data_IF_726734753616
#
_entry.id   IF_726734753616
#
_cell.length_a   1.000
_cell.length_b   1.000
_cell.length_c   1.000
_cell.angle_alpha   90.00
_cell.angle_beta   90.00
_cell.angle_gamma   90.00
#
_symmetry.space_group_name_H-M   'P 1'
#
loop_
_entity.id
_entity.type
_entity.pdbx_description
1 polymer ?
#
# COMPACT_ATOMS: atom_id res chain seq x y z
N UNK A 1 46.09 6.29 5.07
CA UNK A 1 44.52 6.16 6.22
C UNK A 1 44.38 4.95 5.54
N UNK A 2 43.67 3.97 6.52
CA UNK A 2 42.98 2.82 5.76
C UNK A 2 41.89 3.28 5.54
N UNK A 3 41.33 3.03 4.09
CA UNK A 3 39.89 3.23 3.46
C UNK A 3 39.27 2.28 4.16
N UNK A 4 37.70 2.62 4.16
CA UNK A 4 36.61 1.79 4.28
C UNK A 4 36.61 1.29 2.92
N UNK A 5 35.67 -0.26 3.00
CA UNK A 5 35.66 -0.99 1.65
C UNK A 5 34.55 -0.02 1.16
N UNK A 6 34.78 -0.35 -0.21
CA UNK A 6 33.50 0.55 -1.08
C UNK A 6 31.43 0.21 -0.54
N UNK A 7 31.33 -1.44 -0.04
CA UNK A 7 30.25 -2.04 0.08
C UNK A 7 29.56 -1.55 1.61
N UNK A 8 30.47 -1.49 2.68
CA UNK A 8 30.57 -0.80 3.68
C UNK A 8 30.31 0.66 4.16
N UNK A 9 30.86 1.08 2.89
CA UNK A 9 31.03 3.07 3.27
C UNK A 9 29.48 3.11 2.35
N UNK A 10 28.71 1.98 1.32
CA UNK A 10 27.40 2.37 0.85
C UNK A 10 26.68 1.88 1.74
N UNK A 11 26.89 1.03 2.65
CA UNK A 11 25.89 0.07 3.48
C UNK A 11 25.49 1.45 4.62
N UNK A 12 26.91 1.94 5.01
CA UNK A 12 26.61 3.09 6.27
C UNK A 12 26.23 4.34 5.27
N UNK A 13 26.00 4.75 4.60
CA UNK A 13 25.61 6.06 3.77
C UNK A 13 23.61 5.66 4.13
N UNK A 14 23.61 4.35 3.95
CA UNK A 14 22.11 3.95 3.33
C UNK A 14 21.33 3.71 4.49
N UNK A 15 22.03 3.17 5.98
CA UNK A 15 21.45 3.23 6.93
C UNK A 15 21.56 4.74 7.89
N UNK A 16 22.51 5.38 7.71
CA UNK A 16 22.60 6.44 8.04
C UNK A 16 21.12 7.73 7.31
N UNK A 17 20.71 7.25 6.25
CA UNK A 17 18.99 7.72 5.05
C UNK A 17 18.29 7.57 5.61
N UNK A 18 18.48 6.03 6.22
CA UNK A 18 17.19 5.35 6.59
C UNK A 18 16.74 5.31 8.03
N UNK A 19 18.03 5.88 8.75
CA UNK A 19 17.46 6.01 10.36
C UNK A 19 16.83 7.34 10.76
N UNK A 20 16.65 8.94 9.84
CA UNK A 20 16.07 9.50 10.07
C UNK A 20 15.29 10.06 8.75
N UNK A 21 14.43 9.66 8.20
CA UNK A 21 13.98 9.80 7.03
C UNK A 21 13.28 10.96 7.14
N UNK A 22 12.45 11.80 8.16
CA UNK A 22 12.21 13.32 8.76
C UNK A 22 12.93 14.28 8.31
N UNK A 23 14.27 14.09 8.48
CA UNK A 23 15.29 15.14 8.56
C UNK A 23 16.24 15.12 6.87
N UNK A 24 15.14 16.02 6.32
CA UNK A 24 16.08 16.37 5.14
C UNK A 24 17.02 16.89 4.98
N UNK A 25 17.76 17.68 6.08
CA UNK A 25 18.70 18.47 6.42
C UNK A 25 19.94 17.39 6.41
N UNK A 26 19.63 16.34 6.82
CA UNK A 26 20.69 15.05 7.29
C UNK A 26 20.89 14.86 5.61
N UNK A 27 20.10 14.20 4.74
CA UNK A 27 20.04 13.56 3.44
C UNK A 27 20.73 14.56 2.76
N UNK A 28 20.32 15.85 2.59
CA UNK A 28 21.32 16.92 1.64
C UNK A 28 22.33 17.18 2.43
N UNK A 29 23.17 16.77 3.79
CA UNK A 29 24.10 17.13 3.88
C UNK A 29 24.99 16.17 3.45
N UNK A 30 24.66 14.87 3.63
CA UNK A 30 24.69 13.35 3.32
C UNK A 30 25.35 13.70 1.83
N UNK A 31 24.23 13.64 0.96
CA UNK A 31 24.33 14.38 -0.65
C UNK A 31 25.19 14.93 -1.09
N UNK A 32 25.95 15.38 0.21
CA UNK A 32 27.18 16.77 -0.37
C UNK A 32 28.45 16.18 -0.30
N UNK A 33 28.82 15.01 0.67
CA UNK A 33 30.03 14.56 1.10
C UNK A 33 30.51 13.73 -0.72
N UNK A 34 30.25 13.40 -1.61
CA UNK A 34 30.41 12.91 -2.70
C UNK A 34 29.76 12.95 -3.78
N UNK A 35 29.80 12.55 -5.07
CA UNK A 35 29.17 12.17 -6.15
C UNK A 35 28.24 10.48 -6.12
N UNK A 36 29.33 9.85 -5.84
CA UNK A 36 28.61 8.26 -5.69
C UNK A 36 27.56 8.33 -4.04
N UNK A 37 27.90 8.87 -2.87
CA UNK A 37 27.32 8.79 -2.01
C UNK A 37 25.70 9.73 -2.69
N UNK A 38 26.30 10.84 -3.26
CA UNK A 38 24.59 11.62 -3.94
C UNK A 38 23.92 10.12 -4.31
N UNK A 39 24.44 9.64 -5.01
CA UNK A 39 23.70 8.65 -5.51
C UNK A 39 22.60 7.42 -5.07
N UNK A 40 23.55 7.19 -3.81
CA UNK A 40 23.49 6.01 -2.85
C UNK A 40 22.14 6.64 -2.05
N UNK A 41 22.41 7.90 -1.69
CA UNK A 41 21.41 8.56 -0.49
C UNK A 41 19.94 9.28 -1.68
N UNK A 42 20.03 9.54 -2.74
CA UNK A 42 18.94 9.85 -3.93
C UNK A 42 17.98 8.27 -4.18
N UNK A 43 18.99 6.97 -4.44
CA UNK A 43 18.12 5.89 -4.09
C UNK A 43 17.30 5.77 -2.96
N UNK A 44 17.57 5.82 -1.43
CA UNK A 44 16.94 5.86 -0.33
C UNK A 44 15.98 7.30 -0.12
N UNK A 45 16.33 8.41 -0.93
CA UNK A 45 15.04 8.74 -0.78
C UNK A 45 14.27 9.01 -1.47
N UNK A 46 14.23 8.46 -2.86
CA UNK A 46 12.94 8.41 -3.45
C UNK A 46 12.17 6.98 -3.89
N UNK A 47 12.93 6.17 -2.97
CA UNK A 47 12.29 4.58 -2.48
C UNK A 47 10.76 4.81 -2.52
N UNK A 48 10.51 5.59 -1.78
CA UNK A 48 9.26 6.08 -1.69
C UNK A 48 8.76 7.64 -2.02
N UNK A 49 7.62 7.26 -2.85
CA UNK A 49 6.85 8.77 -3.54
C UNK A 49 5.57 8.84 -2.89
N UNK A 50 5.38 9.95 -2.30
CA UNK A 50 4.21 10.33 -1.93
C UNK A 50 3.75 11.84 -2.62
N UNK A 51 2.04 11.30 -3.48
CA UNK A 51 2.06 12.29 -4.37
C UNK A 51 0.30 13.18 -3.51
N UNK A 52 0.37 14.14 -2.71
CA UNK A 52 -0.84 14.47 -1.61
C UNK A 52 -1.85 15.34 -2.49
N UNK A 53 -0.90 16.68 -3.38
CA UNK A 53 -1.33 17.32 -4.03
C UNK A 53 -1.18 17.19 -5.74
N UNK A 54 -1.62 18.30 -6.57
CA UNK A 54 -1.11 18.73 -7.71
C UNK A 54 0.33 19.49 -7.86
N UNK A 55 0.54 20.41 -6.62
CA UNK A 55 2.05 20.37 -6.95
C UNK A 55 3.17 19.86 -6.78
N UNK A 56 3.13 18.81 -6.02
CA UNK A 56 3.86 17.46 -6.05
C UNK A 56 3.99 16.97 -7.07
N UNK A 57 2.78 16.53 -7.60
CA UNK A 57 2.79 15.53 -8.74
C UNK A 57 3.33 16.63 -9.92
N UNK A 58 3.16 17.79 -9.92
CA UNK A 58 4.00 18.70 -10.88
C UNK A 58 5.23 18.82 -10.96
N UNK A 59 5.85 19.01 -9.87
CA UNK A 59 7.49 18.38 -9.04
C UNK A 59 7.73 17.39 -9.49
N UNK A 60 6.99 16.32 -9.32
CA UNK A 60 7.85 15.22 -9.28
C UNK A 60 7.71 15.21 -11.03
N UNK A 61 6.83 15.26 -11.94
CA UNK A 61 6.68 15.35 -13.25
C UNK A 61 8.07 16.06 -14.00
N UNK A 62 8.57 17.03 -13.04
CA UNK A 62 9.44 17.98 -13.65
C UNK A 62 11.12 16.79 -13.47
N UNK A 63 11.03 16.40 -11.99
CA UNK A 63 11.98 15.90 -11.62
C UNK A 63 11.97 14.66 -12.54
N UNK A 64 10.70 13.89 -12.98
CA UNK A 64 11.50 12.70 -13.80
C UNK A 64 11.18 12.64 -15.48
N UNK A 65 11.04 13.85 -15.96
CA UNK A 65 12.32 14.59 -17.30
C UNK A 65 13.25 15.10 -17.31
N UNK A 66 13.61 15.35 -16.08
CA UNK A 66 15.20 16.01 -15.75
C UNK A 66 16.15 14.80 -15.30
N UNK A 67 15.75 13.27 -15.59
CA UNK A 67 16.56 12.00 -14.84
C UNK A 67 16.28 11.05 -15.66
N UNK A 68 17.40 9.90 -15.82
CA UNK A 68 17.22 8.86 -16.67
C UNK A 68 15.83 8.26 -15.98
N UNK A 69 14.79 7.28 -17.18
CA UNK A 69 14.01 6.47 -16.74
C UNK A 69 14.23 5.37 -15.70
N UNK A 70 15.40 5.31 -15.94
CA UNK A 70 16.55 3.78 -15.69
C UNK A 70 16.50 4.10 -13.93
N UNK A 71 17.05 5.45 -13.51
CA UNK A 71 16.91 5.97 -12.10
C UNK A 71 15.41 5.37 -11.44
N UNK A 72 14.30 6.37 -12.30
CA UNK A 72 13.13 5.93 -11.14
C UNK A 72 12.84 4.54 -11.47
N UNK A 73 12.82 3.69 -12.32
CA UNK A 73 13.03 2.03 -12.44
C UNK A 73 13.49 1.52 -11.45
N UNK A 74 14.91 2.02 -11.06
CA UNK A 74 15.70 1.09 -9.84
C UNK A 74 15.33 2.08 -8.65
N UNK A 75 14.78 3.09 -8.63
CA UNK A 75 14.80 4.12 -7.44
C UNK A 75 13.63 3.61 -6.35
N UNK A 76 12.22 4.05 -7.32
CA UNK A 76 10.91 3.98 -6.50
C UNK A 76 10.87 2.67 -6.64
N UNK A 77 10.24 2.15 -5.28
CA UNK A 77 9.69 0.78 -4.81
C UNK A 77 8.65 0.99 -4.56
N UNK A 78 8.06 2.03 -3.57
CA UNK A 78 6.37 2.18 -3.35
C UNK A 78 6.16 3.66 -3.95
N UNK A 79 4.96 3.88 -4.32
CA UNK A 79 4.33 5.04 -4.74
C UNK A 79 2.98 5.34 -4.16
N UNK A 80 2.18 6.78 -4.09
CA UNK A 80 1.14 6.88 -3.87
C UNK A 80 0.52 8.23 -4.51
N UNK A 81 -0.39 7.47 -4.73
CA UNK A 81 -1.34 8.61 -5.56
C UNK A 81 -2.30 9.44 -4.86
N UNK A 82 -2.91 10.28 -4.26
CA UNK A 82 -4.15 10.84 -4.05
C UNK A 82 -4.64 11.36 -4.69
N UNK A 83 -6.18 11.87 -4.26
CA UNK A 83 -7.10 11.77 -5.12
C UNK A 83 -7.12 12.80 -6.27
N UNK A 84 -6.39 13.93 -6.22
CA UNK A 84 -6.05 15.32 -6.89
C UNK A 84 -4.96 15.39 -7.30
N UNK A 85 -4.16 13.66 -7.92
CA UNK A 85 -3.37 13.26 -8.51
C UNK A 85 -4.58 13.38 -9.92
N UNK A 86 -4.59 13.40 -11.41
CA UNK A 86 -5.18 13.14 -12.65
C UNK A 86 -4.42 11.89 -12.75
N UNK A 87 -5.57 11.24 -13.57
CA UNK A 87 -5.34 9.77 -13.88
C UNK A 87 -4.46 9.41 -15.38
N UNK A 88 -3.99 10.27 -15.90
CA UNK A 88 -3.16 11.12 -17.20
C UNK A 88 -2.11 11.11 -16.27
N UNK A 89 -1.70 11.71 -15.41
CA UNK A 89 -0.35 12.44 -14.66
C UNK A 89 0.71 11.07 -14.07
N UNK A 90 -0.57 9.81 -14.01
CA UNK A 90 -0.49 8.90 -12.31
C UNK A 90 -0.01 8.03 -13.81
N UNK A 91 -0.75 7.68 -14.67
CA UNK A 91 -0.05 7.09 -15.92
C UNK A 91 1.35 7.30 -16.65
N UNK A 92 1.38 8.50 -16.86
CA UNK A 92 2.48 9.23 -17.15
C UNK A 92 3.85 8.74 -16.51
N UNK A 93 3.63 8.85 -14.62
CA UNK A 93 4.58 8.53 -13.39
C UNK A 93 5.04 7.26 -13.62
N UNK A 94 3.79 6.39 -13.88
CA UNK A 94 3.72 4.83 -13.93
C UNK A 94 4.64 4.12 -15.20
N UNK A 95 4.70 5.11 -16.05
CA UNK A 95 5.89 4.56 -17.00
C UNK A 95 7.08 4.64 -16.98
N UNK A 96 7.66 6.02 -16.10
CA UNK A 96 8.70 5.81 -15.33
C UNK A 96 9.10 5.24 -14.02
N UNK A 97 8.29 4.37 -13.45
CA UNK A 97 8.77 3.78 -12.80
C UNK A 97 8.12 2.00 -12.27
N UNK A 98 8.96 1.43 -13.04
CA UNK A 98 8.59 0.20 -13.71
C UNK A 98 8.41 -0.63 -13.01
N UNK A 99 9.45 -0.46 -11.31
CA UNK A 99 9.43 -1.57 -10.29
C UNK A 99 8.95 -1.57 -9.27
N UNK A 100 7.51 -0.86 -9.04
CA UNK A 100 6.73 -0.13 -7.92
C UNK A 100 6.69 -2.10 -7.55
N UNK A 101 6.68 -1.91 -6.26
CA UNK A 101 6.38 -3.32 -5.73
C UNK A 101 4.75 -3.05 -4.47
N UNK A 102 4.90 -1.50 -3.76
CA UNK A 102 3.73 -1.16 -3.22
C UNK A 102 2.74 0.07 -3.94
N UNK A 103 1.75 -0.08 -4.19
CA UNK A 103 1.23 1.15 -5.04
C UNK A 103 -0.15 1.54 -4.24
N UNK A 104 -0.07 2.87 -3.64
CA UNK A 104 -1.67 3.31 -3.40
C UNK A 104 -1.85 4.01 -4.62
N UNK A 105 -2.96 3.78 -5.29
CA UNK A 105 -3.69 4.29 -6.56
C UNK A 105 -5.36 5.09 -6.16
N UNK A 106 -5.24 6.39 -5.86
CA UNK A 106 -7.14 6.58 -5.40
C UNK A 106 -7.01 7.64 -6.43
N UNK A 107 -6.73 7.49 -7.93
CA UNK A 107 -6.66 8.69 -8.62
C UNK A 107 -8.11 8.29 -9.43
N UNK A 108 -8.90 9.01 -9.83
CA UNK A 108 -10.42 8.74 -10.89
C UNK A 108 -9.93 8.24 -12.36
N UNK A 109 -10.04 7.09 -12.50
CA UNK A 109 -9.71 6.00 -13.60
C UNK A 109 -10.74 6.69 -14.88
N UNK A 110 -12.17 7.05 -14.64
CA UNK A 110 -12.62 7.11 -15.41
C UNK A 110 -12.22 8.01 -16.65
N UNK A 111 -11.28 8.59 -15.90
CA UNK A 111 -10.35 9.56 -17.24
C UNK A 111 -9.04 9.33 -17.64
N UNK A 112 -8.77 7.70 -17.65
CA UNK A 112 -8.13 7.11 -18.52
C UNK A 112 -8.18 5.36 -18.48
N UNK A 113 -8.56 5.70 -19.48
CA UNK A 113 -8.49 3.78 -19.85
C UNK A 113 -6.86 3.20 -20.06
N UNK A 114 -5.48 3.75 -20.12
CA UNK A 114 -4.35 3.53 -19.85
C UNK A 114 -3.76 3.16 -18.73
N UNK A 115 -4.16 2.98 -17.15
CA UNK A 115 -3.57 2.82 -15.95
C UNK A 115 -3.78 1.31 -16.15
N UNK A 116 -4.96 0.50 -16.47
CA UNK A 116 -5.41 -1.11 -15.91
C UNK A 116 -4.09 -1.71 -16.68
N UNK A 117 -3.44 -1.59 -17.82
CA UNK A 117 -2.28 -1.97 -18.70
C UNK A 117 -1.09 -1.56 -17.54
N UNK A 118 -0.63 -0.87 -17.19
CA UNK A 118 0.44 0.16 -16.81
C UNK A 118 0.20 -0.87 -15.17
N UNK A 119 -0.91 -0.70 -14.57
CA UNK A 119 -1.06 -1.36 -13.22
C UNK A 119 -0.65 -3.67 -13.42
N UNK A 120 -1.40 -3.84 -14.44
CA UNK A 120 -0.92 -5.28 -15.15
C UNK A 120 0.49 -5.66 -15.19
N UNK A 121 1.21 -4.84 -15.57
CA UNK A 121 2.46 -4.88 -15.89
C UNK A 121 3.51 -5.14 -14.63
N UNK A 122 3.35 -4.59 -13.48
CA UNK A 122 4.06 -3.87 -12.09
C UNK A 122 4.38 -4.79 -11.10
N UNK A 123 5.26 -5.29 -10.53
CA UNK A 123 5.89 -6.25 -10.03
C UNK A 123 5.20 -5.99 -8.45
N UNK A 124 3.73 -5.68 -8.09
CA UNK A 124 3.02 -5.62 -7.00
C UNK A 124 3.28 -7.08 -5.95
N UNK A 125 3.74 -6.28 -5.14
CA UNK A 125 2.97 -7.02 -3.40
C UNK A 125 2.43 -6.62 -2.64
N UNK A 126 1.69 -5.18 -2.59
CA UNK A 126 1.02 -4.83 -2.00
C UNK A 126 0.21 -3.54 -2.96
N UNK A 127 -1.19 -3.33 -2.92
CA UNK A 127 -2.39 -3.25 -3.99
C UNK A 127 -3.10 -1.81 -3.00
N UNK A 128 -3.16 -0.88 -2.71
CA UNK A 128 -4.24 -0.12 -2.47
C UNK A 128 -5.00 1.10 -3.50
N UNK A 129 -6.53 0.69 -3.82
CA UNK A 129 -7.30 0.70 -5.02
C UNK A 129 -8.69 1.26 -4.77
N UNK A 130 -9.45 1.80 -5.28
CA UNK A 130 -10.62 1.73 -5.31
C UNK A 130 -11.49 0.35 -6.10
N UNK A 131 -12.13 0.07 -5.68
CA UNK A 131 -13.06 -1.48 -5.37
C UNK A 131 -12.88 -1.46 -7.29
N UNK A 132 -14.16 -0.84 -7.95
CA UNK A 132 -14.41 -0.21 -9.16
C UNK A 132 -12.97 -0.40 -9.91
N UNK A 133 -11.93 -0.13 -10.02
CA UNK A 133 -11.00 0.22 -10.28
C UNK A 133 -10.43 -1.44 -10.40
N UNK A 134 -9.65 -1.76 -8.94
CA UNK A 134 -9.33 -3.24 -9.08
C UNK A 134 -10.79 -4.25 -9.81
N UNK A 135 -11.82 -4.02 -9.95
CA UNK A 135 -12.35 -4.59 -10.96
C UNK A 135 -12.61 -4.71 -12.03
N UNK A 136 -11.73 -3.92 -12.66
CA UNK A 136 -11.94 -3.12 -14.42
C UNK A 136 -10.35 -3.75 -14.87
N UNK A 137 -8.92 -3.81 -13.75
CA UNK A 137 -7.33 -4.64 -14.46
C UNK A 137 -8.28 -5.87 -15.22
N UNK A 138 -7.25 -6.00 -16.14
CA UNK A 138 -7.40 -7.33 -16.54
C UNK A 138 -6.62 -8.53 -15.92
N UNK A 139 -7.62 -9.71 -15.67
CA UNK A 139 -6.95 -10.77 -15.18
C UNK A 139 -6.09 -11.63 -15.47
N UNK A 140 -5.58 -11.51 -16.84
CA UNK A 140 -5.13 -12.34 -17.84
C UNK A 140 -4.00 -12.03 -18.65
N UNK A 141 -2.64 -12.32 -17.92
CA UNK A 141 -2.32 -12.23 -16.31
C UNK A 141 -1.43 -11.21 -16.00
N UNK A 142 -1.59 -10.50 -15.03
CA UNK A 142 -0.63 -9.72 -14.25
C UNK A 142 0.17 -10.11 -13.51
N UNK A 143 1.79 -9.20 -13.66
CA UNK A 143 2.78 -10.38 -13.32
C UNK A 143 2.64 -10.43 -11.66
N UNK A 144 1.93 -9.68 -10.98
CA UNK A 144 1.78 -9.36 -9.62
C UNK A 144 0.57 -10.48 -8.92
N UNK A 145 -0.19 -11.05 -9.82
CA UNK A 145 -1.31 -12.13 -9.45
C UNK A 145 -1.07 -12.89 -8.45
N UNK A 146 0.75 -13.66 -8.54
CA UNK A 146 0.96 -14.44 -7.91
C UNK A 146 2.16 -14.03 -6.41
N UNK A 147 2.09 -13.08 -6.54
CA UNK A 147 3.02 -11.79 -5.69
C UNK A 147 2.29 -11.27 -4.55
N UNK A 148 0.65 -10.76 -4.75
CA UNK A 148 -0.04 -9.65 -3.89
C UNK A 148 -0.01 -10.41 -2.87
N UNK A 149 0.33 -10.12 -1.98
CA UNK A 149 -0.18 -10.66 -0.34
C UNK A 149 -0.72 -9.75 0.18
N UNK A 150 -0.63 -8.38 0.25
CA UNK A 150 -1.38 -7.31 0.60
C UNK A 150 -2.60 -6.63 -0.33
N UNK A 151 -4.07 -6.30 -0.06
CA UNK A 151 -4.68 -5.46 -0.63
C UNK A 151 -5.59 -4.64 0.21
N UNK A 152 -5.67 -3.35 -0.31
CA UNK A 152 -7.08 -2.10 0.57
C UNK A 152 -7.67 -1.64 -0.12
N UNK A 153 -8.83 -2.35 -0.22
CA UNK A 153 -9.89 -1.76 -1.10
C UNK A 153 -10.76 -0.68 -0.80
N UNK A 154 -10.77 0.59 -1.31
CA UNK A 154 -11.58 1.86 -1.25
C UNK A 154 -13.21 1.47 -1.73
N UNK A 155 -14.23 1.37 -1.11
CA UNK A 155 -15.51 1.91 -1.18
C UNK A 155 -16.21 3.13 -0.99
N UNK A 156 -15.49 4.24 -1.92
CA UNK A 156 -16.16 4.94 -1.97
C UNK A 156 -17.98 5.22 -2.10
N UNK A 157 -18.18 4.26 -2.91
CA UNK A 157 -19.30 4.65 -3.41
C UNK A 157 -19.92 3.28 -2.95
N UNK A 158 -21.02 3.56 -1.65
CA UNK A 158 -21.77 2.98 -0.89
C UNK A 158 -22.78 3.02 -1.96
N UNK A 159 -23.25 2.17 -3.29
CA UNK A 159 -24.58 1.68 -4.18
C UNK A 159 -25.35 2.04 -3.01
N UNK A 160 -25.77 2.92 -3.37
CA UNK A 160 -27.22 3.57 -3.08
C UNK A 160 -28.19 2.23 -3.49
N UNK A 161 -28.61 1.68 -2.28
CA UNK A 161 -29.11 0.33 -2.42
C UNK A 161 -28.86 -0.73 -3.23
N UNK A 162 -28.60 -1.77 -2.06
CA UNK A 162 -28.82 -3.22 -2.40
C UNK A 162 -28.30 -4.05 -3.98
N UNK A 163 -27.18 -3.57 -4.34
CA UNK A 163 -26.21 -4.53 -5.27
C UNK A 163 -25.80 -5.52 -4.39
N UNK A 164 -26.16 -6.91 -3.92
CA UNK A 164 -25.73 -8.13 -2.85
C UNK A 164 -24.19 -8.75 -3.70
N UNK A 165 -24.38 -7.92 -4.95
CA UNK A 165 -22.97 -8.45 -5.86
C UNK A 165 -22.15 -7.58 -6.27
N UNK A 166 -21.55 -7.25 -5.21
CA UNK A 166 -19.94 -6.92 -5.79
C UNK A 166 -18.71 -7.43 -6.30
N UNK A 167 -18.85 -7.66 -7.47
CA UNK A 167 -17.92 -8.53 -8.23
C UNK A 167 -16.49 -8.55 -8.17
N UNK A 168 -16.02 -7.36 -7.59
CA UNK A 168 -14.94 -7.02 -7.43
C UNK A 168 -14.52 -7.71 -6.30
N UNK A 169 -14.99 -8.39 -5.35
CA UNK A 169 -14.61 -8.99 -4.20
C UNK A 169 -14.61 -10.62 -4.87
N UNK A 170 -15.00 -10.98 -5.57
CA UNK A 170 -15.41 -11.92 -5.74
C UNK A 170 -13.65 -12.26 -6.91
N UNK A 171 -13.07 -11.33 -7.12
CA UNK A 171 -11.83 -11.82 -7.61
C UNK A 171 -10.83 -11.65 -6.84
N UNK A 172 -10.75 -11.44 -5.49
CA UNK A 172 -9.96 -11.73 -4.25
C UNK A 172 -9.43 -13.42 -4.13
N UNK A 173 -10.68 -13.94 -3.99
CA UNK A 173 -10.47 -15.69 -4.38
C UNK A 173 -9.39 -16.04 -5.48
N UNK A 174 -8.55 -15.61 -6.36
CA UNK A 174 -8.23 -15.88 -7.58
C UNK A 174 -6.54 -15.62 -7.06
N UNK A 175 -6.01 -14.53 -6.01
CA UNK A 175 -5.39 -14.22 -5.77
C UNK A 175 -4.25 -15.30 -4.48
N UNK A 176 -4.01 -16.38 -4.76
CA UNK A 176 -3.39 -17.47 -3.96
C UNK A 176 -2.56 -17.34 -3.07
N UNK A 177 -2.23 -15.95 -3.08
CA UNK A 177 -1.08 -15.62 -1.75
C UNK A 177 -1.44 -14.29 -0.95
N UNK A 178 -3.22 -13.95 -1.13
CA UNK A 178 -3.11 -12.54 -0.36
C UNK A 178 -3.92 -13.29 1.09
N UNK A 179 -2.83 -12.48 1.61
CA UNK A 179 -2.96 -12.95 2.90
C UNK A 179 -3.80 -11.89 4.12
N UNK A 180 -3.81 -10.40 3.67
CA UNK A 180 -4.25 -9.48 4.30
C UNK A 180 -5.04 -8.99 3.27
N UNK A 181 -6.27 -8.16 3.96
CA UNK A 181 -6.95 -7.42 2.80
C UNK A 181 -7.23 -6.79 3.61
N UNK A 182 -7.55 -5.16 3.28
CA UNK A 182 -8.21 -4.12 3.96
C UNK A 182 -9.36 -3.56 3.73
N UNK A 183 -10.56 -3.26 4.20
CA UNK A 183 -11.50 -3.03 3.29
C UNK A 183 -12.08 -1.75 4.13
N UNK A 184 -12.40 -0.41 3.29
CA UNK A 184 -12.99 0.75 4.05
C UNK A 184 -14.27 0.65 3.53
N UNK A 185 -15.44 1.50 4.46
CA UNK A 185 -16.73 1.33 4.54
C UNK A 185 -17.43 -0.39 4.48
N UNK A 186 -16.92 -1.22 4.59
CA UNK A 186 -17.32 -2.68 4.24
C UNK A 186 -18.78 -2.53 5.35
N UNK A 187 -19.53 -3.73 4.42
CA UNK A 187 -20.71 -4.12 5.26
C UNK A 187 -20.08 -5.98 5.75
N UNK A 188 -21.23 -6.02 6.57
CA UNK A 188 -21.30 -7.85 6.71
C UNK A 188 -21.15 -8.59 5.58
N UNK A 189 -21.61 -7.98 4.29
CA UNK A 189 -22.07 -9.12 3.77
C UNK A 189 -20.80 -9.00 2.32
N UNK A 190 -20.37 -7.88 2.35
CA UNK A 190 -18.38 -7.77 2.01
C UNK A 190 -17.77 -8.69 2.30
N UNK A 191 -17.40 -8.79 4.24
CA UNK A 191 -16.38 -9.38 5.01
C UNK A 191 -17.02 -10.47 4.62
N UNK A 192 -17.76 -11.36 4.83
CA UNK A 192 -18.34 -12.62 4.62
C UNK A 192 -18.14 -13.11 3.21
N UNK A 193 -17.94 -12.41 2.03
CA UNK A 193 -17.38 -12.95 0.65
C UNK A 193 -15.88 -13.04 0.90
N UNK A 194 -15.30 -11.89 0.78
CA UNK A 194 -13.91 -12.15 1.63
C UNK A 194 -13.65 -13.19 2.11
N UNK A 195 -13.95 -13.45 3.38
CA UNK A 195 -13.52 -14.51 4.55
C UNK A 195 -13.77 -16.29 3.53
N UNK A 196 -15.16 -16.02 2.92
CA UNK A 196 -15.30 -17.65 2.20
C UNK A 196 -14.68 -18.05 1.00
N UNK A 197 -14.05 -16.43 0.06
CA UNK A 197 -13.12 -16.60 -1.30
C UNK A 197 -12.11 -16.93 -0.85
N UNK A 198 -11.27 -15.97 0.15
CA UNK A 198 -9.74 -15.77 0.06
C UNK A 198 -8.84 -17.06 0.83
N UNK A 199 -9.10 -17.87 0.40
CA UNK A 199 -8.50 -19.56 0.76
C UNK A 199 -7.33 -19.16 1.99
N UNK A 200 -6.56 -18.15 1.56
CA UNK A 200 -4.86 -17.99 2.25
C UNK A 200 -5.29 -16.79 3.55
N UNK A 201 -6.44 -16.02 3.25
CA UNK A 201 -6.64 -14.74 4.33
C UNK A 201 -6.36 -14.96 6.18
N UNK A 202 -5.21 -14.42 6.33
CA UNK A 202 -5.21 -14.42 7.43
C UNK A 202 -5.93 -13.57 8.56
N UNK A 203 -5.36 -11.68 7.66
CA UNK A 203 -6.23 -10.88 8.20
C UNK A 203 -7.09 -10.35 7.44
N UNK A 204 -8.38 -9.28 7.88
CA UNK A 204 -9.31 -9.17 7.13
C UNK A 204 -9.66 -7.80 8.02
N UNK A 205 -8.83 -6.26 7.77
CA UNK A 205 -9.40 -5.02 8.38
C UNK A 205 -10.46 -4.51 7.84
N UNK A 206 -11.33 -4.24 8.85
CA UNK A 206 -12.43 -3.32 8.29
C UNK A 206 -12.11 -1.85 8.82
N UNK A 207 -12.08 -0.50 7.67
CA UNK A 207 -11.82 0.50 8.34
C UNK A 207 -13.22 1.53 7.79
N UNK A 208 -13.48 2.28 8.68
CA UNK A 208 -14.45 3.36 9.20
C UNK A 208 -15.81 2.41 8.60
N UNK A 209 -16.38 2.02 10.13
CA UNK A 209 -17.73 1.11 9.77
C UNK A 209 -18.80 2.23 10.34
N UNK A 210 -19.69 1.89 10.42
CA UNK A 210 -21.04 2.77 11.27
C UNK A 210 -21.02 1.60 12.40
N UNK A 211 -21.05 2.21 13.72
CA UNK A 211 -20.65 1.48 15.06
C UNK A 211 -21.66 0.93 15.51
N UNK A 212 -23.22 0.48 14.74
CA UNK A 212 -24.28 -0.38 14.43
C UNK A 212 -23.33 -1.71 13.50
N UNK A 213 -22.90 -1.46 12.43
CA UNK A 213 -22.66 -2.72 12.06
C UNK A 213 -21.12 -3.07 12.39
N UNK A 214 -20.67 -2.38 12.98
CA UNK A 214 -18.93 -2.22 13.76
C UNK A 214 -19.46 -4.10 14.69
N UNK A 215 -21.03 -4.51 15.48
CA UNK A 215 -20.96 -5.24 16.48
C UNK A 215 -21.23 -6.41 15.17
N UNK A 216 -22.05 -6.44 14.70
CA UNK A 216 -22.34 -8.04 13.76
C UNK A 216 -21.33 -8.22 12.90
N UNK A 217 -20.57 -7.39 12.33
CA UNK A 217 -19.07 -7.86 11.95
C UNK A 217 -18.23 -8.86 12.42
N UNK A 218 -17.95 -8.41 14.26
CA UNK A 218 -17.03 -8.76 14.93
C UNK A 218 -17.39 -10.19 15.18
N UNK A 219 -18.75 -10.69 15.61
CA UNK A 219 -18.53 -12.13 15.82
C UNK A 219 -18.56 -12.75 14.85
N UNK A 220 -18.86 -12.73 13.79
CA UNK A 220 -18.40 -13.72 12.65
C UNK A 220 -17.29 -14.89 12.39
N UNK A 221 -16.12 -13.91 12.00
CA UNK A 221 -15.15 -14.67 11.59
C UNK A 221 -13.85 -14.21 12.37
N UNK A 222 -12.94 -15.23 13.03
CA UNK A 222 -11.97 -14.51 14.01
C UNK A 222 -10.61 -13.68 13.40
N UNK A 223 -10.60 -13.90 11.79
CA UNK A 223 -9.62 -13.20 11.52
C UNK A 223 -10.14 -11.69 10.96
N UNK A 224 -11.40 -11.40 11.39
CA UNK A 224 -11.86 -10.03 11.56
C UNK A 224 -11.26 -8.62 12.28
N UNK A 225 -10.75 -7.70 11.94
CA UNK A 225 -10.58 -7.10 13.06
C UNK A 225 -10.85 -5.39 12.34
N UNK A 226 -11.54 -4.47 13.58
CA UNK A 226 -12.16 -3.46 12.97
C UNK A 226 -10.38 -2.71 13.45
N UNK A 227 -10.29 -1.51 12.60
CA UNK A 227 -9.12 -0.85 12.43
C UNK A 227 -9.42 -0.02 13.26
N UNK A 228 -8.52 0.76 13.85
CA UNK A 228 -9.16 2.23 14.86
C UNK A 228 -9.89 3.02 13.79
N UNK A 229 -11.09 3.97 14.79
CA UNK A 229 -11.28 5.41 14.07
C UNK A 229 -10.81 6.63 13.88
N UNK A 230 -9.93 6.80 12.93
CA UNK A 230 -9.13 8.31 12.62
C UNK A 230 -10.47 9.15 13.11
N UNK A 231 -10.12 9.83 13.99
CA UNK A 231 -10.72 11.10 14.04
C UNK A 231 -10.90 12.29 13.29
N UNK A 232 -9.85 12.02 12.61
CA UNK A 232 -9.76 12.37 11.30
C UNK A 232 -9.20 12.54 9.99
N UNK A 233 -10.15 12.71 8.87
CA UNK A 233 -9.85 11.91 7.33
C UNK A 233 -8.34 12.72 6.95
N UNK A 234 -7.54 13.73 7.07
CA UNK A 234 -6.49 13.89 6.69
C UNK A 234 -4.93 12.88 7.20
N UNK A 235 -5.08 12.04 7.93
CA UNK A 235 -4.22 11.20 8.58
C UNK A 235 -3.99 9.44 7.50
N UNK A 236 -4.87 9.35 6.59
CA UNK A 236 -4.59 8.27 5.61
C UNK A 236 -3.40 8.10 5.41
N UNK A 237 -2.74 9.15 4.49
CA UNK A 237 -1.43 9.90 4.06
C UNK A 237 -0.51 9.49 5.16
N UNK A 238 -0.73 9.64 6.08
CA UNK A 238 0.74 9.39 7.29
C UNK A 238 0.88 7.95 7.37
N UNK A 239 -0.36 6.49 7.90
CA UNK A 239 -0.57 5.24 7.72
C UNK A 239 0.22 4.67 6.45
N UNK A 240 0.03 4.75 5.35
CA UNK A 240 0.72 4.50 3.87
C UNK A 240 2.70 4.87 4.24
N UNK A 241 3.14 5.45 4.61
CA UNK A 241 4.21 5.51 4.89
C UNK A 241 5.01 4.60 5.82
N UNK A 242 3.96 4.88 7.10
CA UNK A 242 4.02 3.61 8.44
C UNK A 242 3.63 1.98 7.70
N UNK A 243 3.82 1.83 6.47
CA UNK A 243 3.06 0.54 5.97
C UNK A 243 4.43 0.44 4.95
N UNK A 244 4.73 1.24 4.20
CA UNK A 244 5.67 1.29 3.46
C UNK A 244 7.44 1.00 3.98
N UNK A 245 7.55 2.05 4.93
CA UNK A 245 8.45 1.76 6.20
C UNK A 245 8.58 0.56 7.54
N UNK A 246 7.18 -0.35 7.19
CA UNK A 246 7.15 -1.27 8.17
C UNK A 246 8.00 -1.27 9.75
N UNK A 247 6.93 0.50 9.86
CA UNK A 247 6.80 0.89 11.50
C UNK A 247 5.54 0.26 12.03
N UNK A 248 6.61 0.28 13.62
CA UNK A 248 5.38 -1.21 14.39
C UNK A 248 4.25 -0.61 14.61
N UNK A 249 3.77 0.62 14.23
CA UNK A 249 2.69 1.73 14.22
C UNK A 249 1.73 1.82 13.30
N UNK A 250 2.03 0.62 11.98
CA UNK A 250 0.79 0.69 11.04
C UNK A 250 -0.25 0.00 11.70
N UNK A 251 -1.16 -0.22 10.59
CA UNK A 251 -2.31 -0.64 10.37
C UNK A 251 -2.50 -2.19 10.51
N UNK A 252 -1.25 -2.54 10.13
CA UNK A 252 -1.25 -4.10 9.48
C UNK A 252 -0.55 -4.72 10.86
N UNK A 253 -0.15 -4.13 11.34
CA UNK A 253 1.05 -4.47 12.83
C UNK A 253 -0.43 -4.84 13.87
N UNK A 254 -1.03 -3.83 13.86
CA UNK A 254 -2.26 -3.86 14.70
C UNK A 254 -3.16 -4.89 14.75
N UNK A 255 -3.34 -5.12 13.12
CA UNK A 255 -4.65 -5.73 12.85
C UNK A 255 -3.70 -7.52 13.45
N UNK A 256 -2.42 -7.89 13.24
CA UNK A 256 -1.84 -8.87 13.34
C UNK A 256 -1.76 -9.21 14.55
N UNK A 257 -1.36 -8.11 15.38
CA UNK A 257 -1.38 -8.29 17.01
C UNK A 257 -2.46 -8.13 17.69
N UNK A 258 -3.63 -7.85 17.21
CA UNK A 258 -4.95 -8.61 17.49
C UNK A 258 -5.19 -9.91 17.40
N UNK A 259 -4.96 -10.10 15.97
CA UNK A 259 -5.72 -12.01 15.79
C UNK A 259 -4.45 -12.78 16.45
N UNK A 260 -3.23 -12.35 16.88
CA UNK A 260 -2.13 -13.22 17.77
C UNK A 260 -2.45 -12.98 19.14
N UNK A 261 -3.17 -11.97 19.81
CA UNK A 261 -3.83 -12.07 21.18
C UNK A 261 -4.97 -12.86 20.88
N UNK A 262 -6.19 -12.71 19.89
CA UNK A 262 -7.40 -13.78 19.98
C UNK A 262 -7.25 -15.03 20.20
N UNK A 263 -6.24 -15.68 19.35
CA UNK A 263 -5.08 -16.85 19.36
C UNK A 263 -4.69 -17.69 20.29
N UNK A 264 -4.18 -16.91 21.25
CA UNK A 264 -3.48 -17.00 22.54
C UNK A 264 -4.89 -17.07 23.20
N UNK A 265 -5.96 -16.36 23.51
CA UNK A 265 -7.32 -16.60 24.28
C UNK A 265 -8.16 -17.98 24.01
N UNK A 266 -7.77 -18.39 23.26
CA UNK A 266 -8.35 -19.74 22.05
C UNK A 266 -7.97 -20.83 23.05
N UNK A 267 -6.54 -20.55 22.64
CA UNK A 267 -5.42 -21.91 23.06
C UNK A 267 -5.49 -22.43 24.68
N UNK A 268 -5.47 -21.08 25.08
CA UNK A 268 -5.58 -20.90 27.05
C UNK A 268 -6.49 -21.37 27.61
N UNK A 269 -7.80 -21.29 26.64
CA UNK A 269 -9.43 -21.56 27.47
C UNK A 269 -9.17 -23.28 27.59
N UNK A 270 -8.63 -23.85 27.15
CA UNK A 270 -8.58 -25.65 26.59
C UNK A 270 -7.45 -26.01 28.01
N UNK A 271 -7.14 -25.58 28.51
CA UNK A 271 -5.96 -25.71 29.94
C UNK A 271 -6.76 -26.00 31.35
N UNK A 272 -7.83 -25.93 31.67
CA UNK A 272 -8.29 -25.56 33.19
C UNK A 272 -9.14 -27.35 33.50
N UNK A 273 -8.69 -27.96 33.96
CA UNK A 273 -9.00 -29.30 34.24
C UNK A 273 -10.25 -29.79 34.86
#
# INVERSE_FOLDING_TARGET
>A
MPTLPFELEREVFEIATHGDRRNAVLKLNLSLVAQRVQYWVELVYYESVTLMDQASADKFLKLVNSKSPGFFATAVKALCFAFFVSATEASRILSFCTNIQMLACWVDQKTSPDLAPLLSALPLNQLSIELDHFSNIPLSPPTWLSHLTHISLILWHTPSHYDPHNPGLWRLGQLPRLTHVALSNARRADTTIVCSRCASLQVLLVVHTDETEADEIFEFDPRIVLGPQEDEPEDFGLDWEDVVFRRPNNMWAYAEDVIRRRRMTLTGSTASP
#
